data_IF_693448363386
#
_entry.id   IF_693448363386
#
_cell.length_a   1.000
_cell.length_b   1.000
_cell.length_c   1.000
_cell.angle_alpha   90.00
_cell.angle_beta   90.00
_cell.angle_gamma   90.00
#
_symmetry.space_group_name_H-M   'P 1'
#
loop_
_entity.id
_entity.type
_entity.pdbx_description
1 polymer ?
#
# COMPACT_ATOMS: atom_id res chain seq x y z
N UNK A 1 22.48 22.81 33.96
CA UNK A 1 21.13 22.79 33.55
C UNK A 1 21.42 24.41 32.24
N UNK A 2 21.15 23.73 31.50
CA UNK A 2 21.76 24.78 30.18
C UNK A 2 20.34 25.94 30.16
N UNK A 3 19.76 25.70 30.48
CA UNK A 3 18.47 27.41 30.79
C UNK A 3 19.26 28.34 32.01
N UNK A 4 20.37 27.64 32.58
CA UNK A 4 21.14 28.41 33.79
C UNK A 4 22.04 29.59 33.01
N UNK A 5 22.09 29.65 32.25
CA UNK A 5 23.30 30.52 31.47
C UNK A 5 23.08 31.87 31.04
N UNK A 6 23.15 32.91 31.59
CA UNK A 6 22.51 34.00 31.62
C UNK A 6 22.80 34.42 30.41
N UNK A 7 24.04 34.52 29.90
CA UNK A 7 24.13 34.71 27.82
C UNK A 7 23.16 33.72 26.93
N UNK A 8 22.59 34.64 26.22
CA UNK A 8 21.57 34.49 25.51
C UNK A 8 22.23 33.17 24.16
N UNK A 9 23.29 34.33 23.55
CA UNK A 9 24.32 33.57 22.33
C UNK A 9 24.68 31.87 23.56
N UNK A 10 25.31 32.21 24.63
CA UNK A 10 26.17 30.81 24.60
C UNK A 10 24.99 29.55 24.94
N UNK A 11 23.67 29.85 25.63
CA UNK A 11 22.79 28.88 25.90
C UNK A 11 22.34 28.76 24.45
N UNK A 12 22.30 29.30 23.92
CA UNK A 12 22.16 28.70 22.11
C UNK A 12 22.92 27.76 21.75
N UNK A 13 24.12 27.83 21.57
CA UNK A 13 25.36 27.17 21.38
C UNK A 13 25.45 26.16 21.79
N UNK A 14 25.00 25.54 23.31
CA UNK A 14 24.90 24.79 24.05
C UNK A 14 23.85 24.01 23.91
N UNK A 15 22.16 24.87 24.17
CA UNK A 15 21.26 24.07 23.21
C UNK A 15 21.63 23.29 21.78
N UNK A 16 21.79 23.66 21.01
CA UNK A 16 22.61 23.10 19.32
C UNK A 16 23.44 21.97 19.34
N UNK A 17 24.52 22.17 20.57
CA UNK A 17 25.41 21.43 20.73
C UNK A 17 24.59 20.02 21.37
N UNK A 18 23.69 20.04 21.91
CA UNK A 18 22.66 19.00 22.90
C UNK A 18 22.03 18.39 21.89
N UNK A 19 21.39 18.89 21.09
CA UNK A 19 20.62 18.43 19.99
C UNK A 19 20.80 17.73 19.50
N UNK A 20 22.14 18.10 18.51
CA UNK A 20 23.18 17.64 17.43
C UNK A 20 23.62 16.41 18.07
N UNK A 21 23.88 16.26 19.47
CA UNK A 21 24.48 14.71 20.19
C UNK A 21 23.08 14.09 20.64
N UNK A 22 22.17 14.36 20.47
CA UNK A 22 20.92 13.43 20.63
C UNK A 22 20.49 12.73 19.50
N UNK A 23 20.61 13.96 18.43
CA UNK A 23 20.72 13.26 16.86
C UNK A 23 21.56 12.46 16.49
N UNK A 24 23.10 12.83 16.95
CA UNK A 24 23.48 11.23 16.09
C UNK A 24 23.58 10.33 16.71
N UNK A 25 22.78 10.38 18.23
CA UNK A 25 22.74 9.06 18.83
C UNK A 25 21.65 8.55 18.57
N UNK A 26 20.66 9.42 18.27
CA UNK A 26 19.41 7.95 17.53
C UNK A 26 20.07 7.99 16.22
N UNK A 27 20.27 8.75 15.29
CA UNK A 27 21.49 8.50 13.60
C UNK A 27 21.91 7.04 14.02
N UNK A 28 22.51 6.74 14.94
CA UNK A 28 23.18 5.15 15.03
C UNK A 28 22.26 4.29 15.61
N UNK A 29 21.61 4.53 16.16
CA UNK A 29 20.50 3.71 16.81
C UNK A 29 19.81 2.69 15.44
N UNK A 30 19.36 3.57 14.87
CA UNK A 30 18.05 3.28 13.92
C UNK A 30 18.91 3.10 12.28
N UNK A 31 20.00 3.42 11.87
CA UNK A 31 20.99 3.75 10.79
C UNK A 31 20.56 4.63 10.07
N UNK A 32 21.29 5.06 9.28
CA UNK A 32 21.16 6.61 8.07
C UNK A 32 20.00 5.80 7.04
N UNK A 33 19.87 5.00 6.51
CA UNK A 33 18.95 4.90 5.63
C UNK A 33 17.42 4.78 6.25
N UNK A 34 17.36 4.16 6.95
CA UNK A 34 15.78 4.11 8.12
C UNK A 34 15.29 5.74 8.23
N UNK A 35 16.70 6.27 8.94
CA UNK A 35 16.30 7.64 9.20
C UNK A 35 15.55 8.46 8.43
N UNK A 36 16.51 8.51 7.16
CA UNK A 36 16.04 9.60 6.26
C UNK A 36 14.54 9.07 5.85
N UNK A 37 14.35 7.92 5.66
CA UNK A 37 12.58 7.52 5.21
C UNK A 37 11.78 8.00 6.64
N UNK A 38 12.36 7.61 7.28
CA UNK A 38 11.21 8.44 8.76
C UNK A 38 11.28 9.81 8.78
N UNK A 39 12.59 10.58 8.44
CA UNK A 39 11.99 11.79 8.81
C UNK A 39 11.48 12.50 7.26
N UNK A 40 11.42 12.04 6.20
CA UNK A 40 10.16 12.36 5.27
C UNK A 40 8.91 11.90 5.11
N UNK A 41 8.82 10.97 6.03
CA UNK A 41 7.12 10.56 6.04
C UNK A 41 6.52 11.44 7.19
N UNK A 42 7.57 11.78 8.36
CA UNK A 42 6.94 12.49 9.53
C UNK A 42 6.68 13.35 9.40
N UNK A 43 7.70 14.08 8.39
CA UNK A 43 7.52 15.86 7.41
C UNK A 43 5.84 15.71 7.22
N UNK A 44 5.99 15.12 5.97
CA UNK A 44 5.00 14.65 4.91
C UNK A 44 3.72 14.47 6.21
N UNK A 45 3.59 13.50 6.96
CA UNK A 45 2.33 13.65 7.29
C UNK A 45 2.05 14.76 8.38
N UNK A 46 2.81 15.44 9.11
CA UNK A 46 2.58 16.56 9.57
C UNK A 46 2.12 17.43 9.34
N UNK A 47 3.04 17.83 7.78
CA UNK A 47 2.30 19.14 6.60
C UNK A 47 1.21 18.79 6.53
N UNK A 48 0.73 17.46 6.10
CA UNK A 48 -1.03 16.93 5.81
C UNK A 48 -1.56 17.78 6.63
N UNK A 49 -1.64 17.46 7.99
CA UNK A 49 -2.39 17.29 8.89
C UNK A 49 -2.43 19.20 9.08
N UNK A 50 -1.35 19.99 9.18
CA UNK A 50 -1.65 21.22 9.40
C UNK A 50 -1.88 21.76 8.33
N UNK A 51 -1.57 21.62 7.14
CA UNK A 51 -2.06 22.24 5.92
C UNK A 51 -3.70 22.09 5.72
N UNK A 52 -4.37 20.82 5.56
CA UNK A 52 -5.29 20.62 6.48
C UNK A 52 -6.38 21.89 6.87
N UNK A 53 -5.90 21.89 8.31
CA UNK A 53 -6.20 22.59 9.75
C UNK A 53 -5.83 24.49 9.03
N UNK A 54 -5.13 24.44 8.23
CA UNK A 54 -4.72 25.78 7.82
C UNK A 54 -6.33 26.38 6.34
N UNK A 55 -6.79 25.35 5.71
CA UNK A 55 -7.34 25.35 4.48
C UNK A 55 -9.08 25.74 5.15
N UNK A 56 -9.13 25.17 6.58
CA UNK A 56 -10.64 25.05 7.33
C UNK A 56 -10.49 26.22 7.88
N UNK A 57 -9.34 26.94 8.34
CA UNK A 57 -9.00 28.52 9.05
C UNK A 57 -9.11 29.30 8.39
N UNK A 58 -8.71 29.51 7.23
CA UNK A 58 -8.73 30.04 5.61
C UNK A 58 -9.99 30.59 4.84
N UNK A 59 -10.66 28.85 5.31
CA UNK A 59 -12.21 29.02 4.85
C UNK A 59 -13.45 29.77 6.30
N UNK A 60 -12.99 30.00 7.13
CA UNK A 60 -13.75 30.49 8.62
C UNK A 60 -13.30 31.62 8.25
N UNK A 61 -11.94 31.81 7.99
CA UNK A 61 -11.86 33.40 7.64
C UNK A 61 -12.33 34.90 6.59
N UNK A 62 -12.44 33.45 5.47
CA UNK A 62 -13.14 34.39 4.53
C UNK A 62 -14.60 34.49 4.59
N UNK A 63 -15.37 33.73 5.70
CA UNK A 63 -16.51 33.68 5.93
C UNK A 63 -16.83 34.62 6.75
N UNK A 64 -16.22 35.09 8.08
CA UNK A 64 -16.16 35.92 9.38
C UNK A 64 -15.56 37.41 8.17
N UNK A 65 -14.94 37.20 7.41
CA UNK A 65 -13.96 38.96 7.05
C UNK A 65 -15.42 39.45 6.52
N UNK A 66 -16.90 39.49 5.73
CA UNK A 66 -17.48 40.16 4.93
C UNK A 66 -18.39 40.44 6.62
N UNK A 67 -18.44 40.40 7.70
CA UNK A 67 -19.14 40.83 9.00
C UNK A 67 -18.31 41.92 9.55
N UNK A 68 -16.47 41.83 9.33
CA UNK A 68 -15.62 42.47 9.71
C UNK A 68 -15.54 43.83 9.29
N UNK A 69 -16.27 43.83 7.78
CA UNK A 69 -16.21 44.63 7.20
C UNK A 69 -16.43 46.56 7.41
N UNK A 70 -17.83 46.29 8.41
CA UNK A 70 -18.68 47.28 8.87
C UNK A 70 -17.61 48.61 9.29
N UNK A 71 -16.48 47.91 9.28
CA UNK A 71 -15.44 49.10 10.04
C UNK A 71 -15.23 50.16 8.61
N UNK A 72 -15.02 50.59 7.71
CA UNK A 72 -14.26 51.08 6.51
C UNK A 72 -12.77 50.37 6.42
N UNK A 73 -12.63 49.27 6.32
CA UNK A 73 -11.24 49.01 5.60
C UNK A 73 -11.65 47.83 5.11
N UNK A 74 -10.82 48.09 3.91
CA UNK A 74 -10.86 46.99 2.94
C UNK A 74 -10.40 45.42 3.24
N UNK A 75 -11.86 44.71 2.82
CA UNK A 75 -11.84 43.49 3.40
C UNK A 75 -10.76 42.07 2.63
N UNK A 76 -10.14 42.86 1.62
CA UNK A 76 -9.21 41.82 0.48
C UNK A 76 -8.13 42.22 1.55
N UNK A 77 -8.14 43.37 1.89
CA UNK A 77 -6.01 44.08 2.67
C UNK A 77 -6.54 43.37 3.89
N UNK A 78 -7.57 42.77 5.05
CA UNK A 78 -7.51 42.54 5.95
C UNK A 78 -7.34 40.78 6.15
N UNK A 79 -7.63 40.38 5.09
CA UNK A 79 -8.17 39.13 4.30
C UNK A 79 -6.47 38.69 4.53
N UNK A 80 -6.02 39.40 3.48
CA UNK A 80 -4.00 39.36 3.07
C UNK A 80 -3.44 39.11 4.54
N UNK A 81 -3.64 40.43 5.30
CA UNK A 81 -2.86 40.32 6.70
C UNK A 81 -3.14 39.34 7.67
N UNK A 82 -4.33 39.18 7.62
CA UNK A 82 -4.69 37.96 8.68
C UNK A 82 -4.29 36.31 7.84
N UNK A 83 -4.42 36.04 6.79
CA UNK A 83 -3.97 35.10 6.52
C UNK A 83 -2.36 35.01 6.46
N UNK A 84 -1.84 35.99 6.00
CA UNK A 84 -0.37 35.79 6.23
C UNK A 84 0.37 35.38 7.86
N UNK A 85 -0.57 36.10 8.61
CA UNK A 85 -0.09 35.39 10.50
C UNK A 85 -0.88 34.34 10.17
N UNK A 86 -1.91 33.57 9.80
CA UNK A 86 -2.13 32.06 10.06
C UNK A 86 -1.03 31.35 9.16
N UNK A 87 -0.41 31.77 8.06
CA UNK A 87 1.03 31.00 7.46
C UNK A 87 1.41 30.98 8.44
N UNK A 88 1.96 32.08 9.07
CA UNK A 88 3.52 31.87 9.55
C UNK A 88 3.39 31.56 10.81
N UNK A 89 2.32 31.22 11.44
CA UNK A 89 1.79 30.41 12.71
C UNK A 89 2.09 28.85 12.16
N UNK A 90 1.31 28.55 11.07
CA UNK A 90 1.37 27.09 10.58
C UNK A 90 3.00 26.84 10.44
N UNK A 91 3.55 27.83 10.02
CA UNK A 91 5.43 27.63 9.44
C UNK A 91 5.96 27.47 10.77
N UNK A 92 5.66 27.88 12.20
CA UNK A 92 6.35 27.66 13.77
C UNK A 92 5.81 26.33 14.18
N UNK A 93 4.58 26.06 13.94
CA UNK A 93 3.97 25.07 14.63
C UNK A 93 4.38 23.39 13.58
N UNK A 94 4.78 23.55 12.20
CA UNK A 94 5.37 22.72 12.01
C UNK A 94 6.59 22.57 12.16
N UNK A 95 7.63 23.51 12.01
CA UNK A 95 8.87 22.98 12.34
C UNK A 95 8.86 22.17 13.73
N UNK A 96 7.80 23.02 14.82
CA UNK A 96 8.20 22.54 16.54
C UNK A 96 7.07 21.36 16.20
N UNK A 97 6.68 20.67 15.57
CA UNK A 97 5.94 19.16 15.69
C UNK A 97 6.85 18.38 15.09
N UNK A 98 7.18 18.82 14.00
CA UNK A 98 8.54 17.55 13.06
C UNK A 98 9.44 17.47 14.40
N UNK A 99 10.25 18.62 14.59
CA UNK A 99 11.51 18.34 16.03
C UNK A 99 10.52 17.29 16.82
N UNK A 100 9.74 17.22 17.34
CA UNK A 100 8.73 17.11 18.03
C UNK A 100 9.18 15.57 17.88
N UNK A 101 8.10 15.29 16.91
CA UNK A 101 7.96 13.79 16.56
C UNK A 101 9.01 13.32 16.02
N UNK A 102 10.32 13.78 15.26
CA UNK A 102 11.46 12.79 14.99
C UNK A 102 12.35 12.87 16.41
N UNK A 103 12.64 13.58 17.35
CA UNK A 103 13.25 13.55 18.44
C UNK A 103 12.09 12.31 19.77
N UNK A 104 11.08 12.20 19.13
CA UNK A 104 10.24 11.07 20.49
C UNK A 104 10.09 10.08 19.38
N UNK A 105 10.45 9.34 18.32
CA UNK A 105 10.35 7.92 17.48
C UNK A 105 11.14 7.80 18.30
N UNK A 106 10.52 5.95 18.74
CA UNK A 106 11.33 5.06 19.31
C UNK A 106 11.63 3.73 17.70
N UNK A 107 12.64 3.28 17.89
CA UNK A 107 13.15 1.90 16.87
C UNK A 107 12.28 1.30 16.44
N UNK A 108 11.26 0.81 17.40
CA UNK A 108 9.79 -0.65 17.44
C UNK A 108 9.03 0.52 16.31
N UNK A 109 8.67 1.58 16.39
CA UNK A 109 8.04 2.80 15.68
C UNK A 109 8.13 2.76 13.78
N UNK A 110 9.48 2.99 13.71
CA UNK A 110 10.41 3.06 12.64
C UNK A 110 9.83 1.62 11.54
N UNK A 111 10.16 0.26 12.53
CA UNK A 111 10.46 -0.72 11.48
C UNK A 111 8.85 -1.24 11.24
N UNK A 112 8.17 -0.96 12.22
CA UNK A 112 6.46 -1.51 12.10
C UNK A 112 6.36 -0.60 10.84
N UNK A 113 6.70 1.10 10.23
CA UNK A 113 6.52 1.66 9.29
C UNK A 113 6.38 1.04 7.99
N UNK A 114 8.17 0.75 7.97
CA UNK A 114 8.65 -0.23 6.54
C UNK A 114 7.87 -0.88 5.84
N UNK A 115 7.11 -1.83 7.06
CA UNK A 115 6.48 -2.55 6.47
C UNK A 115 4.94 -2.44 5.78
N UNK A 116 4.29 -0.85 6.57
CA UNK A 116 3.21 -0.19 5.54
C UNK A 116 3.53 0.45 4.72
N UNK A 117 4.72 0.61 4.16
CA UNK A 117 5.13 0.96 2.49
C UNK A 117 5.03 -0.16 1.43
N UNK A 118 5.49 -1.13 2.17
CA UNK A 118 5.39 -2.74 1.49
C UNK A 118 3.70 -3.45 1.21
N UNK A 119 3.09 -3.10 2.12
CA UNK A 119 1.78 -3.46 2.07
C UNK A 119 0.93 -1.95 1.01
N UNK A 120 1.23 -1.43 0.16
CA UNK A 120 0.60 -0.78 -0.76
C UNK A 120 0.85 -1.57 -2.04
N UNK A 121 1.28 -2.72 -1.68
CA UNK A 121 1.14 -4.15 -3.02
C UNK A 121 0.01 -4.09 -2.81
N UNK A 122 -1.14 -3.65 -3.23
CA UNK A 122 -2.49 -4.42 -3.64
C UNK A 122 -2.98 -5.65 -3.53
N UNK A 123 -3.57 -6.36 -3.22
CA UNK A 123 -4.06 -8.50 -3.46
C UNK A 123 -3.65 -8.16 -4.87
N UNK A 124 -4.49 -7.20 -5.90
CA UNK A 124 -4.67 -7.32 -7.06
C UNK A 124 -3.01 -7.46 -7.63
N UNK A 125 -2.27 -6.98 -6.99
CA UNK A 125 -0.68 -6.60 -7.43
C UNK A 125 0.01 -7.77 -6.97
N UNK A 126 -0.20 -8.19 -5.84
CA UNK A 126 0.47 -9.94 -5.04
C UNK A 126 -0.16 -11.00 -5.91
N UNK A 127 -1.84 -11.23 -6.62
CA UNK A 127 -1.93 -11.62 -7.59
C UNK A 127 -1.63 -11.75 -9.08
N UNK A 128 -0.80 -10.73 -9.37
CA UNK A 128 -0.69 -10.30 -10.58
C UNK A 128 1.54 -11.34 -10.88
N UNK A 129 1.24 -10.54 -9.72
CA UNK A 129 3.16 -11.42 -9.38
C UNK A 129 2.96 -12.85 -8.77
N UNK A 130 2.37 -13.24 -8.30
CA UNK A 130 2.44 -14.73 -8.28
C UNK A 130 1.72 -15.03 -9.39
N UNK A 131 0.73 -14.58 -10.10
CA UNK A 131 0.66 -15.42 -11.77
C UNK A 131 1.87 -15.51 -12.64
N UNK A 132 2.52 -14.39 -12.41
CA UNK A 132 3.80 -14.14 -13.37
C UNK A 132 4.90 -15.38 -12.62
N UNK A 133 5.27 -15.27 -12.17
CA UNK A 133 5.76 -16.32 -11.81
C UNK A 133 5.33 -17.58 -11.84
N UNK A 134 4.22 -17.99 -11.78
CA UNK A 134 3.99 -19.36 -12.30
C UNK A 134 4.18 -19.65 -13.72
N UNK A 135 3.40 -18.78 -14.41
CA UNK A 135 3.51 -18.20 -16.20
C UNK A 135 5.48 -18.04 -16.53
N UNK A 136 5.87 -17.82 -15.53
CA UNK A 136 7.72 -17.72 -16.59
C UNK A 136 8.61 -19.20 -16.09
N UNK A 137 8.01 -19.76 -14.85
CA UNK A 137 8.52 -21.27 -14.45
C UNK A 137 7.68 -22.35 -15.40
N UNK A 138 6.62 -21.81 -15.96
CA UNK A 138 5.91 -22.85 -16.78
C UNK A 138 6.31 -22.69 -18.68
N UNK A 139 6.31 -21.27 -18.58
CA UNK A 139 6.93 -20.96 -19.98
C UNK A 139 8.64 -21.70 -20.45
N UNK A 140 9.50 -21.14 -19.36
CA UNK A 140 10.75 -21.54 -19.95
C UNK A 140 11.08 -23.00 -19.91
N UNK A 141 10.23 -24.02 -19.76
CA UNK A 141 9.99 -25.23 -20.04
C UNK A 141 9.32 -25.59 -21.40
N UNK A 142 10.50 -24.78 -22.07
CA UNK A 142 10.05 -24.88 -23.85
C UNK A 142 9.17 -26.28 -24.02
N UNK A 143 8.06 -26.03 -24.61
CA UNK A 143 7.00 -27.16 -25.62
C UNK A 143 8.09 -28.19 -26.26
N UNK A 144 8.79 -29.22 -25.29
CA UNK A 144 8.89 -30.62 -26.18
C UNK A 144 7.77 -30.88 -26.48
N UNK A 145 7.00 -31.10 -27.76
CA UNK A 145 6.39 -32.06 -28.60
C UNK A 145 5.69 -32.83 -27.31
N UNK A 146 4.45 -32.77 -26.68
CA UNK A 146 3.91 -34.38 -25.91
C UNK A 146 3.11 -34.90 -26.54
N UNK A 147 3.40 -34.98 -27.73
CA UNK A 147 2.04 -35.78 -28.73
C UNK A 147 2.51 -37.01 -27.95
N UNK A 148 3.70 -37.84 -27.24
CA UNK A 148 3.74 -38.85 -26.91
C UNK A 148 3.44 -39.52 -24.77
N UNK A 149 2.41 -38.14 -24.31
CA UNK A 149 2.27 -38.36 -23.07
C UNK A 149 1.23 -38.83 -22.96
N UNK A 150 -0.07 -39.55 -23.94
CA UNK A 150 -1.33 -40.69 -23.67
C UNK A 150 -0.90 -41.86 -23.96
N UNK A 151 0.06 -42.60 -23.88
CA UNK A 151 0.70 -43.81 -23.45
C UNK A 151 0.76 -44.32 -22.59
N UNK A 152 -0.28 -43.83 -21.76
CA UNK A 152 -0.63 -44.76 -20.16
C UNK A 152 -1.99 -44.98 -19.58
N UNK A 153 -2.39 -46.06 -19.55
CA UNK A 153 -4.05 -46.41 -18.85
C UNK A 153 -4.87 -46.18 -17.98
N UNK A 154 -5.65 -44.81 -18.30
CA UNK A 154 -6.80 -44.77 -17.82
C UNK A 154 -7.85 -45.62 -18.61
N UNK A 155 -8.34 -46.06 -17.51
CA UNK A 155 -9.75 -47.13 -18.34
C UNK A 155 -10.64 -45.78 -18.55
N UNK A 156 -11.24 -45.41 -19.65
CA UNK A 156 -12.34 -44.65 -19.85
C UNK A 156 -13.78 -45.70 -19.35
N UNK A 157 -14.63 -45.37 -18.44
CA UNK A 157 -15.62 -45.79 -18.22
C UNK A 157 -16.36 -45.64 -19.85
N UNK A 158 -17.28 -46.86 -20.02
CA UNK A 158 -17.89 -46.86 -21.22
C UNK A 158 -19.20 -45.54 -21.24
N UNK A 159 -19.04 -45.24 -22.27
CA UNK A 159 -20.73 -43.97 -22.49
C UNK A 159 -21.74 -45.08 -22.46
N UNK A 160 -22.80 -43.84 -22.11
CA UNK A 160 -23.74 -45.01 -21.91
C UNK A 160 -24.63 -45.01 -23.44
N UNK A 161 -23.85 -44.21 -24.78
CA UNK A 161 -24.26 -44.42 -25.51
C UNK A 161 -23.62 -45.95 -26.33
N UNK A 162 -22.40 -45.98 -25.59
CA UNK A 162 -21.64 -47.96 -26.40
C UNK A 162 -22.10 -48.97 -25.60
N UNK A 163 -22.92 -48.65 -24.21
CA UNK A 163 -23.48 -49.91 -23.90
C UNK A 163 -24.38 -49.98 -24.28
N UNK A 164 -25.42 -48.89 -24.47
CA UNK A 164 -26.92 -48.96 -25.08
C UNK A 164 -26.67 -49.82 -26.71
N UNK A 165 -25.58 -49.38 -27.48
CA UNK A 165 -25.14 -50.05 -28.98
C UNK A 165 -24.91 -51.60 -28.65
N UNK A 166 -23.62 -51.88 -27.27
CA UNK A 166 -23.88 -53.29 -27.43
C UNK A 166 -25.02 -53.75 -27.19
N UNK A 167 -25.85 -53.40 -26.21
CA UNK A 167 -27.47 -54.04 -25.58
C UNK A 167 -27.86 -54.51 -26.99
N UNK A 168 -28.73 -53.67 -28.17
CA UNK A 168 -29.16 -53.61 -29.20
C UNK A 168 -28.11 -54.68 -30.37
N UNK A 169 -26.48 -54.53 -30.36
CA UNK A 169 -25.96 -55.56 -31.22
C UNK A 169 -26.58 -56.98 -30.65
N UNK A 170 -26.00 -57.61 -29.43
CA UNK A 170 -26.54 -58.42 -28.42
C UNK A 170 -28.25 -59.00 -28.93
N UNK A 171 -29.09 -58.35 -29.09
CA UNK A 171 -30.50 -58.21 -29.31
C UNK A 171 -30.86 -58.62 -30.59
N UNK A 172 -30.17 -57.87 -31.73
CA UNK A 172 -30.09 -58.32 -33.26
C UNK A 172 -29.34 -59.58 -33.13
N UNK A 173 -28.61 -60.27 -32.71
CA UNK A 173 -27.49 -61.90 -32.82
C UNK A 173 -27.85 -62.90 -32.35
N UNK A 174 -29.17 -62.30 -31.19
CA UNK A 174 -30.09 -63.46 -30.55
C UNK A 174 -31.66 -63.55 -31.61
N UNK A 175 -31.38 -62.28 -32.51
CA UNK A 175 -32.88 -62.38 -33.26
C UNK A 175 -32.65 -63.29 -34.32
N UNK A 176 -31.36 -62.99 -34.71
CA UNK A 176 -30.84 -63.34 -36.04
C UNK A 176 -30.51 -65.07 -35.74
N UNK A 177 -30.04 -65.73 -34.44
CA UNK A 177 -29.48 -67.24 -34.24
C UNK A 177 -31.14 -67.39 -33.66
N UNK A 178 -32.45 -66.90 -33.51
CA UNK A 178 -33.50 -67.22 -33.65
C UNK A 178 -34.08 -67.96 -34.66
N UNK A 179 -34.18 -66.87 -35.67
CA UNK A 179 -34.39 -66.93 -37.28
C UNK A 179 -33.60 -68.39 -38.00
N UNK A 180 -32.42 -68.25 -37.87
CA UNK A 180 -31.51 -69.48 -38.27
C UNK A 180 -31.83 -71.02 -37.70
N UNK A 181 -32.13 -70.94 -36.42
CA UNK A 181 -32.38 -72.12 -35.78
C UNK A 181 -34.45 -72.36 -36.50
N UNK A 182 -34.78 -71.66 -36.88
CA UNK A 182 -35.90 -71.69 -37.70
C UNK A 182 -35.98 -72.44 -39.36
N UNK A 183 -35.00 -72.33 -39.67
CA UNK A 183 -34.58 -72.16 -40.90
C UNK A 183 -33.60 -73.54 -41.21
N UNK A 184 -33.30 -74.33 -40.26
CA UNK A 184 -32.17 -75.27 -40.40
C UNK A 184 -32.81 -76.71 -39.93
N UNK A 185 -34.71 -76.76 -39.75
CA UNK A 185 -35.82 -77.52 -39.52
C UNK A 185 -37.02 -77.49 -40.84
#
# INVERSE_FOLDING_TARGET
>A
KIGAIKKDSQRRDKALAAAQKMYTAKERELGDDLIRGVEREVYLQVLDTLWMQHLENMQHLREGIHWRSVGQRDPLVEYRSESQKLFDSLQATLREEVLRAIYHVRATDAISRESIDDDHQTELTKLAETSVEHGVNEITGGEENRDHDFGGSIKRAASTAETNHRRNVARKKKKAKRQNRKKSR
#
